data_IF_275023419996
#
_entry.id   IF_275023419996
#
_cell.length_a   1.000
_cell.length_b   1.000
_cell.length_c   1.000
_cell.angle_alpha   90.00
_cell.angle_beta   90.00
_cell.angle_gamma   90.00
#
_symmetry.space_group_name_H-M   'P 1'
#
loop_
_entity.id
_entity.type
_entity.pdbx_description
1 polymer ?
2 non-polymer ?
3 water ?
#
# COMPACT_ATOMS: atom_id res chain seq x y z
N UNK A 25 -17.17 16.62 27.10
CA UNK A 25 -16.00 15.78 26.83
C UNK A 25 -14.98 16.51 25.96
N UNK A 26 -13.90 16.98 26.58
CA UNK A 26 -12.88 17.74 25.89
C UNK A 26 -11.83 16.78 25.32
N UNK A 27 -11.70 16.76 24.01
CA UNK A 27 -10.76 15.88 23.32
C UNK A 27 -9.40 16.53 23.10
N UNK A 28 -9.20 17.77 23.56
CA UNK A 28 -7.90 18.41 23.52
C UNK A 28 -7.14 18.31 24.83
N UNK A 29 -7.84 18.05 25.93
CA UNK A 29 -7.18 17.89 27.22
C UNK A 29 -6.54 16.51 27.30
N UNK A 30 -5.23 16.42 27.54
CA UNK A 30 -4.59 15.09 27.63
C UNK A 30 -5.06 14.32 28.85
N UNK A 31 -5.34 13.05 28.64
CA UNK A 31 -5.73 12.17 29.73
C UNK A 31 -4.54 11.94 30.67
N UNK A 32 -4.80 11.46 31.89
CA UNK A 32 -3.68 11.24 32.81
C UNK A 32 -2.69 10.25 32.23
N UNK A 33 -1.41 10.40 32.55
CA UNK A 33 -0.39 9.56 31.92
C UNK A 33 -0.33 8.18 32.56
N UNK A 34 0.10 7.22 31.75
CA UNK A 34 0.35 5.85 32.21
C UNK A 34 1.83 5.57 31.98
N UNK A 35 2.63 5.66 33.05
CA UNK A 35 4.06 5.42 32.92
C UNK A 35 4.36 4.03 32.41
N UNK A 36 3.45 3.07 32.60
CA UNK A 36 3.63 1.74 32.04
C UNK A 36 3.48 1.76 30.52
N UNK A 37 2.43 2.42 30.02
CA UNK A 37 2.21 2.48 28.58
C UNK A 37 3.27 3.34 27.88
N UNK A 38 3.83 4.33 28.57
CA UNK A 38 4.86 5.17 27.97
C UNK A 38 6.09 4.34 27.61
N UNK A 39 6.53 3.47 28.52
CA UNK A 39 7.72 2.66 28.26
C UNK A 39 7.50 1.72 27.08
N UNK A 40 6.26 1.29 26.85
CA UNK A 40 6.00 0.37 25.76
C UNK A 40 6.07 1.06 24.40
N UNK A 41 5.58 2.29 24.32
CA UNK A 41 5.46 3.00 23.05
C UNK A 41 6.73 3.71 22.63
N UNK A 42 7.42 4.36 23.57
CA UNK A 42 8.55 5.23 23.27
C UNK A 42 9.82 4.62 23.85
N UNK A 43 10.49 3.78 23.06
CA UNK A 43 11.74 3.15 23.46
C UNK A 43 12.68 3.10 22.25
N UNK A 44 12.93 4.26 21.66
CA UNK A 44 13.80 4.32 20.50
C UNK A 44 14.05 5.76 20.09
N UNK A 45 15.10 5.95 19.32
CA UNK A 45 15.48 7.28 18.84
C UNK A 45 16.91 7.38 18.38
N UNK A 55 18.32 15.61 3.41
CA UNK A 55 17.91 16.62 4.38
C UNK A 55 17.13 17.75 3.71
N UNK A 56 17.54 18.11 2.49
CA UNK A 56 16.94 19.21 1.74
C UNK A 56 16.59 18.75 0.33
N UNK A 57 15.80 17.69 0.24
CA UNK A 57 15.32 17.22 -1.07
C UNK A 57 14.44 18.30 -1.69
N UNK A 58 14.67 18.70 -2.95
CA UNK A 58 13.79 19.69 -3.58
C UNK A 58 12.34 19.23 -3.60
N UNK A 59 11.44 20.14 -3.26
CA UNK A 59 10.01 19.88 -3.18
C UNK A 59 9.30 20.85 -4.11
N UNK A 60 8.41 20.34 -4.95
CA UNK A 60 7.62 21.14 -5.89
C UNK A 60 6.15 20.96 -5.57
N UNK A 61 5.45 22.06 -5.32
CA UNK A 61 4.03 22.06 -5.03
C UNK A 61 3.26 22.70 -6.18
N UNK A 62 2.14 22.10 -6.55
CA UNK A 62 1.32 22.56 -7.67
C UNK A 62 -0.14 22.56 -7.25
N UNK A 63 -0.80 23.70 -7.41
CA UNK A 63 -2.20 23.81 -7.08
C UNK A 63 -2.60 25.24 -6.82
N UNK A 64 -3.88 25.40 -6.52
CA UNK A 64 -4.45 26.72 -6.23
C UNK A 64 -4.32 27.04 -4.75
N UNK A 65 -3.65 28.16 -4.45
CA UNK A 65 -3.57 28.71 -3.10
C UNK A 65 -3.01 27.68 -2.11
N UNK A 66 -1.76 27.31 -2.33
CA UNK A 66 -1.10 26.36 -1.44
C UNK A 66 -0.68 27.05 -0.16
N UNK A 67 -1.08 26.55 1.00
CA UNK A 67 -0.58 27.10 2.27
C UNK A 67 0.92 26.89 2.39
N UNK A 68 1.65 27.88 2.88
CA UNK A 68 3.11 27.79 2.87
C UNK A 68 3.62 26.72 3.84
N UNK A 69 4.75 26.12 3.46
CA UNK A 69 5.36 25.09 4.30
C UNK A 69 5.91 25.70 5.57
N UNK A 70 5.98 24.88 6.62
CA UNK A 70 6.49 25.31 7.90
C UNK A 70 7.94 24.85 8.04
N UNK A 71 8.62 25.33 9.09
CA UNK A 71 9.99 24.94 9.36
C UNK A 71 10.16 24.16 10.65
N UNK A 72 9.19 24.24 11.57
CA UNK A 72 9.22 23.49 12.81
C UNK A 72 7.80 23.16 13.21
N UNK A 73 7.66 22.15 14.08
CA UNK A 73 6.33 21.68 14.47
C UNK A 73 5.56 22.75 15.23
N UNK A 74 6.26 23.68 15.89
CA UNK A 74 5.61 24.73 16.64
C UNK A 74 5.09 25.87 15.77
N UNK A 75 5.41 25.87 14.48
CA UNK A 75 4.91 26.91 13.59
C UNK A 75 3.43 26.76 13.29
N UNK A 76 2.79 25.69 13.76
CA UNK A 76 1.35 25.50 13.64
C UNK A 76 0.84 24.96 14.97
N UNK A 77 -0.29 25.52 15.43
CA UNK A 77 -0.89 25.11 16.69
C UNK A 77 -1.43 23.70 16.55
N UNK A 78 -0.66 22.72 16.99
CA UNK A 78 -1.06 21.32 16.89
C UNK A 78 -1.73 20.80 18.14
N UNK A 79 -1.61 21.50 19.26
CA UNK A 79 -2.31 21.14 20.47
C UNK A 79 -1.40 20.54 21.52
N UNK A 80 -1.91 20.51 22.75
CA UNK A 80 -1.14 20.00 23.88
C UNK A 80 -0.81 18.51 23.73
N UNK A 81 -1.72 17.74 23.11
CA UNK A 81 -1.52 16.30 23.02
C UNK A 81 -0.45 15.96 21.98
N UNK A 82 -0.57 16.55 20.79
CA UNK A 82 0.38 16.23 19.72
C UNK A 82 1.78 16.72 20.07
N UNK A 83 1.88 17.95 20.57
CA UNK A 83 3.19 18.48 20.98
C UNK A 83 3.85 17.60 22.04
N UNK A 84 3.05 17.14 23.01
CA UNK A 84 3.60 16.29 24.04
C UNK A 84 4.06 14.93 23.54
N UNK A 85 3.35 14.38 22.54
CA UNK A 85 3.73 13.08 22.00
C UNK A 85 4.94 13.20 21.08
N UNK A 86 5.05 14.30 20.33
CA UNK A 86 6.22 14.52 19.48
C UNK A 86 7.49 14.55 20.33
N UNK A 87 7.43 15.20 21.50
CA UNK A 87 8.58 15.24 22.39
C UNK A 87 8.92 13.84 22.90
N UNK A 88 7.93 12.95 23.01
CA UNK A 88 8.19 11.61 23.51
C UNK A 88 8.82 10.71 22.45
N UNK A 89 8.57 10.99 21.16
CA UNK A 89 9.18 10.22 20.09
C UNK A 89 10.64 10.60 19.83
N UNK A 90 11.14 11.65 20.47
CA UNK A 90 12.49 12.16 20.30
C UNK A 90 12.79 12.61 18.88
N UNK A 91 11.77 12.80 18.05
CA UNK A 91 11.93 13.28 16.68
C UNK A 91 11.26 14.64 16.58
N UNK A 92 12.07 15.70 16.51
CA UNK A 92 11.57 17.06 16.60
C UNK A 92 11.74 17.88 15.33
N UNK A 93 12.61 17.47 14.41
CA UNK A 93 12.78 18.19 13.15
C UNK A 93 11.88 17.59 12.09
N UNK A 94 10.93 18.34 11.53
CA UNK A 94 10.04 17.77 10.50
C UNK A 94 10.79 17.49 9.20
N UNK A 95 10.47 16.35 8.59
CA UNK A 95 11.08 15.98 7.33
C UNK A 95 10.53 16.88 6.21
N UNK A 96 11.23 16.93 5.07
CA UNK A 96 10.72 17.75 3.94
C UNK A 96 9.27 17.48 3.57
N UNK A 97 8.86 16.21 3.48
CA UNK A 97 7.48 15.92 3.13
C UNK A 97 6.53 16.35 4.25
N UNK A 98 6.97 16.21 5.50
CA UNK A 98 6.19 16.71 6.62
C UNK A 98 6.13 18.23 6.60
N UNK A 99 7.15 18.89 6.05
CA UNK A 99 7.20 20.34 6.07
C UNK A 99 6.09 20.95 5.21
N UNK A 100 5.75 20.30 4.11
CA UNK A 100 4.74 20.81 3.18
C UNK A 100 3.38 20.15 3.37
N UNK A 101 3.33 18.83 3.55
CA UNK A 101 2.04 18.15 3.64
C UNK A 101 1.27 18.56 4.89
N UNK A 102 1.99 18.79 6.00
CA UNK A 102 1.32 19.05 7.27
C UNK A 102 0.50 20.35 7.23
N UNK A 103 1.03 21.48 6.78
CA UNK A 103 0.19 22.69 6.71
C UNK A 103 -0.92 22.59 5.67
N UNK A 104 -0.76 21.75 4.64
CA UNK A 104 -1.81 21.57 3.66
C UNK A 104 -3.00 20.83 4.27
N UNK A 105 -2.73 19.79 5.05
CA UNK A 105 -3.82 19.04 5.69
C UNK A 105 -4.45 19.86 6.80
N UNK A 106 -3.65 20.56 7.59
CA UNK A 106 -4.17 21.35 8.70
C UNK A 106 -5.09 22.47 8.23
N UNK A 107 -5.00 22.86 6.96
CA UNK A 107 -5.89 23.83 6.37
C UNK A 107 -7.05 23.19 5.61
N UNK A 108 -7.33 21.91 5.89
CA UNK A 108 -8.47 21.20 5.32
C UNK A 108 -8.44 21.22 3.78
N UNK A 109 -7.30 20.83 3.22
CA UNK A 109 -7.12 20.78 1.77
C UNK A 109 -6.70 19.38 1.35
N UNK A 110 -7.27 18.91 0.25
CA UNK A 110 -6.91 17.60 -0.29
C UNK A 110 -5.48 17.62 -0.82
N UNK A 111 -4.81 16.48 -0.70
CA UNK A 111 -3.37 16.38 -0.95
C UNK A 111 -3.06 15.16 -1.79
N UNK A 112 -2.30 15.36 -2.86
CA UNK A 112 -1.72 14.26 -3.64
C UNK A 112 -0.20 14.43 -3.57
N UNK A 113 0.44 13.63 -2.72
CA UNK A 113 1.86 13.76 -2.44
C UNK A 113 2.61 12.60 -3.08
N UNK A 114 3.71 12.92 -3.76
CA UNK A 114 4.59 11.93 -4.38
C UNK A 114 5.90 11.91 -3.59
N UNK A 115 6.03 10.95 -2.67
CA UNK A 115 7.22 10.79 -1.87
C UNK A 115 7.55 9.31 -1.77
N UNK A 116 8.85 9.01 -1.69
CA UNK A 116 9.29 7.63 -1.58
C UNK A 116 9.12 7.13 -0.14
N UNK A 117 9.02 5.80 -0.01
CA UNK A 117 8.91 5.20 1.30
C UNK A 117 10.18 5.44 2.10
N UNK A 118 10.03 6.06 3.27
CA UNK A 118 11.15 6.42 4.11
C UNK A 118 11.37 7.92 4.28
N UNK A 119 10.52 8.75 3.69
CA UNK A 119 10.63 10.19 3.82
C UNK A 119 9.81 10.75 4.98
N UNK A 120 9.08 9.91 5.69
CA UNK A 120 8.22 10.38 6.76
C UNK A 120 6.80 10.63 6.35
N UNK A 121 6.26 9.84 5.40
CA UNK A 121 4.89 10.04 4.95
C UNK A 121 3.89 9.81 6.08
N UNK A 122 4.13 8.79 6.90
CA UNK A 122 3.14 8.37 7.90
C UNK A 122 2.81 9.49 8.87
N UNK A 123 3.85 10.04 9.51
CA UNK A 123 3.62 11.17 10.42
C UNK A 123 3.07 12.38 9.68
N UNK A 124 3.42 12.53 8.41
CA UNK A 124 2.98 13.71 7.66
C UNK A 124 1.47 13.80 7.57
N UNK A 125 0.77 12.66 7.50
CA UNK A 125 -0.69 12.70 7.52
C UNK A 125 -1.28 12.37 8.88
N UNK A 126 -0.61 11.55 9.69
CA UNK A 126 -1.16 11.18 10.98
C UNK A 126 -1.21 12.38 11.93
N UNK A 127 -0.16 13.20 11.95
CA UNK A 127 -0.10 14.29 12.91
C UNK A 127 -1.18 15.34 12.68
N UNK A 128 -1.36 15.91 11.48
CA UNK A 128 -2.41 16.93 11.33
C UNK A 128 -3.82 16.36 11.45
N UNK A 129 -4.04 15.11 11.01
CA UNK A 129 -5.36 14.50 11.14
C UNK A 129 -5.73 14.37 12.60
N UNK A 130 -4.84 13.80 13.41
CA UNK A 130 -5.12 13.63 14.83
C UNK A 130 -5.23 14.97 15.56
N UNK A 131 -4.46 15.97 15.13
CA UNK A 131 -4.52 17.27 15.77
C UNK A 131 -5.88 17.93 15.58
N UNK A 132 -6.47 17.79 14.38
CA UNK A 132 -7.76 18.38 14.12
C UNK A 132 -8.88 17.63 14.87
N UNK A 133 -8.75 16.31 15.01
CA UNK A 133 -9.74 15.55 15.75
C UNK A 133 -9.74 15.94 17.21
N UNK A 134 -8.57 16.29 17.77
CA UNK A 134 -8.51 16.74 19.16
C UNK A 134 -9.22 18.07 19.35
N UNK A 135 -9.22 18.93 18.32
CA UNK A 135 -9.90 20.21 18.42
C UNK A 135 -11.40 20.07 18.12
N UNK A 136 -11.74 19.37 17.04
CA UNK A 136 -13.14 19.24 16.65
C UNK A 136 -13.92 18.34 17.60
N UNK A 137 -13.28 17.31 18.14
CA UNK A 137 -13.97 16.32 18.93
C UNK A 137 -14.59 15.26 18.04
N UNK A 138 -15.37 14.35 18.64
CA UNK A 138 -15.87 13.20 17.89
C UNK A 138 -17.03 13.52 16.96
N UNK A 139 -17.34 14.80 16.82
CA UNK A 139 -18.47 15.22 16.02
C UNK A 139 -19.80 14.97 16.72
N UNK A 140 -20.85 15.49 16.11
CA UNK A 140 -22.18 15.39 16.72
C UNK A 140 -22.79 14.00 16.56
N UNK A 141 -22.50 13.31 15.45
CA UNK A 141 -23.08 11.99 15.23
C UNK A 141 -22.60 10.99 16.27
N UNK A 142 -21.29 10.90 16.47
CA UNK A 142 -20.76 9.96 17.44
C UNK A 142 -21.14 10.35 18.87
N UNK A 143 -21.23 11.64 19.16
CA UNK A 143 -21.67 12.08 20.47
C UNK A 143 -23.10 11.63 20.76
N UNK A 144 -23.98 11.72 19.75
CA UNK A 144 -25.35 11.27 19.93
C UNK A 144 -25.44 9.76 20.12
N UNK A 145 -24.59 9.01 19.41
CA UNK A 145 -24.60 7.55 19.48
C UNK A 145 -23.99 7.01 20.75
N UNK A 146 -23.43 7.86 21.61
CA UNK A 146 -22.82 7.38 22.85
C UNK A 146 -23.87 6.82 23.81
N UNK A 147 -25.06 7.41 23.84
CA UNK A 147 -26.13 6.92 24.70
C UNK A 147 -26.80 5.70 24.09
N UNK A 153 -21.79 -7.73 19.56
CA UNK A 153 -21.06 -7.18 18.43
C UNK A 153 -21.61 -5.80 18.06
N UNK A 154 -20.78 -4.77 18.24
CA UNK A 154 -21.18 -3.38 18.04
C UNK A 154 -20.42 -2.80 16.85
N UNK A 155 -21.16 -2.32 15.86
CA UNK A 155 -20.56 -1.74 14.67
C UNK A 155 -19.78 -0.47 15.01
N UNK A 156 -18.64 -0.29 14.36
CA UNK A 156 -17.77 0.85 14.60
C UNK A 156 -17.79 1.79 13.41
N UNK A 157 -17.85 3.10 13.70
CA UNK A 157 -17.88 4.15 12.68
C UNK A 157 -16.61 5.00 12.84
N UNK A 158 -15.54 4.66 12.12
CA UNK A 158 -14.28 5.40 12.30
C UNK A 158 -14.36 6.80 11.73
N UNK A 159 -13.68 7.73 12.39
CA UNK A 159 -13.56 9.10 11.90
C UNK A 159 -12.53 9.18 10.78
N UNK A 160 -11.47 8.37 10.86
CA UNK A 160 -10.38 8.39 9.88
C UNK A 160 -10.11 6.98 9.38
N UNK A 161 -9.96 6.85 8.07
CA UNK A 161 -9.64 5.58 7.43
C UNK A 161 -8.31 5.71 6.68
N UNK A 162 -7.39 4.79 6.95
CA UNK A 162 -6.08 4.76 6.29
C UNK A 162 -5.94 3.41 5.59
N UNK A 163 -5.86 3.44 4.27
CA UNK A 163 -5.74 2.23 3.47
C UNK A 163 -4.28 2.01 3.09
N UNK A 164 -3.85 0.76 3.17
CA UNK A 164 -2.47 0.36 2.90
C UNK A 164 -2.47 -0.93 2.11
N UNK A 165 -1.42 -1.19 1.32
CA UNK A 165 -1.41 -2.39 0.48
C UNK A 165 -1.04 -3.68 1.19
N UNK A 166 -0.26 -3.61 2.25
CA UNK A 166 0.34 -4.80 2.86
C UNK A 166 0.10 -4.81 4.37
N UNK A 167 0.20 -6.01 4.95
CA UNK A 167 0.13 -6.12 6.41
C UNK A 167 1.31 -5.40 7.06
N UNK A 168 2.49 -5.48 6.44
CA UNK A 168 3.68 -4.86 6.99
C UNK A 168 3.47 -3.36 7.17
N UNK A 169 3.02 -2.68 6.11
CA UNK A 169 2.81 -1.23 6.20
C UNK A 169 1.62 -0.90 7.08
N UNK A 170 0.57 -1.74 7.06
CA UNK A 170 -0.59 -1.50 7.91
C UNK A 170 -0.19 -1.50 9.39
N UNK A 171 0.60 -2.49 9.80
CA UNK A 171 1.06 -2.54 11.20
C UNK A 171 1.94 -1.34 11.52
N UNK A 172 2.79 -0.94 10.57
CA UNK A 172 3.67 0.20 10.81
C UNK A 172 2.87 1.47 11.04
N UNK A 173 1.91 1.76 10.16
CA UNK A 173 1.07 2.95 10.32
C UNK A 173 0.33 2.88 11.65
N UNK A 174 -0.15 1.68 12.00
CA UNK A 174 -0.93 1.50 13.24
C UNK A 174 -0.09 1.84 14.47
N UNK A 175 1.14 1.35 14.52
CA UNK A 175 1.97 1.58 15.70
C UNK A 175 2.36 3.05 15.84
N UNK A 176 2.54 3.76 14.72
CA UNK A 176 2.76 5.20 14.80
C UNK A 176 1.51 5.91 15.32
N UNK A 177 0.32 5.47 14.89
CA UNK A 177 -0.91 6.06 15.37
C UNK A 177 -1.08 5.86 16.87
N UNK A 178 -0.58 4.74 17.40
CA UNK A 178 -0.63 4.53 18.84
C UNK A 178 0.24 5.56 19.56
N UNK A 179 1.42 5.87 19.02
CA UNK A 179 2.31 6.83 19.65
C UNK A 179 1.69 8.22 19.71
N UNK A 180 0.99 8.62 18.65
CA UNK A 180 0.46 9.97 18.56
C UNK A 180 -0.94 10.12 19.16
N UNK A 181 -1.58 9.02 19.56
CA UNK A 181 -2.84 9.09 20.28
C UNK A 181 -2.69 8.77 21.76
N UNK A 182 -1.45 8.74 22.27
CA UNK A 182 -1.21 8.54 23.69
C UNK A 182 -1.79 9.71 24.48
N UNK A 183 -2.40 9.40 25.62
CA UNK A 183 -3.09 10.36 26.46
C UNK A 183 -4.24 11.07 25.73
N UNK A 184 -4.75 10.45 24.67
CA UNK A 184 -5.88 10.98 23.92
C UNK A 184 -7.06 10.02 24.00
N UNK A 185 -8.23 10.50 23.60
CA UNK A 185 -9.43 9.69 23.56
C UNK A 185 -9.65 9.02 22.22
N UNK A 186 -8.78 9.27 21.24
CA UNK A 186 -8.84 8.57 19.96
C UNK A 186 -8.24 7.19 20.13
N UNK A 187 -8.95 6.17 19.66
CA UNK A 187 -8.50 4.79 19.77
C UNK A 187 -8.24 4.20 18.38
N UNK A 188 -7.00 3.90 18.03
CA UNK A 188 -6.71 3.33 16.70
C UNK A 188 -6.80 1.81 16.68
N UNK A 189 -7.17 1.30 15.51
CA UNK A 189 -7.25 -0.14 15.29
C UNK A 189 -6.62 -0.47 13.94
N UNK A 190 -6.34 -1.75 13.74
CA UNK A 190 -5.78 -2.23 12.48
C UNK A 190 -6.44 -3.55 12.14
N UNK A 191 -6.70 -3.75 10.84
CA UNK A 191 -7.26 -5.00 10.33
C UNK A 191 -6.48 -5.39 9.08
N UNK A 192 -5.78 -6.51 9.14
CA UNK A 192 -4.95 -6.93 8.02
C UNK A 192 -5.02 -8.43 7.77
N UNK A 193 -5.91 -9.15 8.44
CA UNK A 193 -6.03 -10.59 8.21
C UNK A 193 -4.95 -11.38 8.92
N UNK A 194 -4.74 -12.59 8.43
CA UNK A 194 -3.81 -13.50 9.06
C UNK A 194 -4.49 -14.39 10.09
N UNK A 195 -3.65 -15.07 10.87
CA UNK A 195 -4.16 -16.02 11.86
C UNK A 195 -4.93 -15.33 12.97
N UNK A 196 -4.55 -14.09 13.33
CA UNK A 196 -5.14 -13.38 14.44
C UNK A 196 -6.23 -12.40 14.01
N UNK A 197 -6.90 -12.68 12.89
CA UNK A 197 -7.97 -11.79 12.46
C UNK A 197 -9.12 -11.82 13.46
N UNK A 198 -9.32 -12.94 14.16
CA UNK A 198 -10.33 -12.98 15.20
C UNK A 198 -10.06 -11.96 16.29
N UNK A 199 -8.80 -11.86 16.74
CA UNK A 199 -8.46 -10.88 17.75
C UNK A 199 -8.51 -9.45 17.20
N UNK A 200 -8.31 -9.28 15.90
CA UNK A 200 -8.45 -7.96 15.30
C UNK A 200 -9.90 -7.50 15.31
N UNK A 201 -10.82 -8.42 14.97
CA UNK A 201 -12.24 -8.12 15.05
C UNK A 201 -12.63 -7.75 16.47
N UNK A 202 -12.01 -8.40 17.46
CA UNK A 202 -12.24 -8.07 18.86
C UNK A 202 -11.89 -6.62 19.16
N UNK A 203 -10.63 -6.26 18.90
CA UNK A 203 -10.16 -4.92 19.22
C UNK A 203 -11.04 -3.86 18.58
N UNK A 204 -11.63 -4.16 17.42
CA UNK A 204 -12.59 -3.25 16.82
C UNK A 204 -13.73 -2.96 17.78
N UNK A 205 -14.32 -4.01 18.34
CA UNK A 205 -15.49 -3.87 19.20
C UNK A 205 -15.17 -3.19 20.53
N UNK A 206 -13.89 -3.00 20.87
CA UNK A 206 -13.52 -2.19 22.01
C UNK A 206 -13.49 -0.70 21.69
N UNK A 207 -13.91 -0.30 20.49
CA UNK A 207 -13.91 1.10 20.10
C UNK A 207 -12.85 1.44 19.08
N UNK A 208 -13.25 2.09 17.99
CA UNK A 208 -12.32 2.43 16.92
C UNK A 208 -12.67 3.80 16.37
N UNK A 209 -11.75 4.75 16.47
CA UNK A 209 -11.90 6.07 15.86
C UNK A 209 -11.02 6.25 14.62
N UNK A 210 -9.87 5.59 14.57
CA UNK A 210 -9.00 5.61 13.41
C UNK A 210 -8.70 4.17 13.01
N UNK A 211 -9.03 3.80 11.79
CA UNK A 211 -8.87 2.44 11.30
C UNK A 211 -7.82 2.39 10.21
N UNK A 212 -6.81 1.53 10.40
CA UNK A 212 -5.84 1.19 9.36
C UNK A 212 -6.20 -0.18 8.83
N UNK A 213 -6.26 -0.32 7.51
CA UNK A 213 -6.70 -1.59 6.94
C UNK A 213 -6.14 -1.75 5.54
N UNK A 214 -6.06 -3.01 5.10
CA UNK A 214 -5.89 -3.30 3.69
C UNK A 214 -7.26 -3.47 3.03
N UNK A 215 -7.39 -3.10 1.75
CA UNK A 215 -8.74 -2.92 1.19
C UNK A 215 -9.59 -4.18 1.20
N UNK A 216 -9.02 -5.33 0.85
CA UNK A 216 -9.84 -6.54 0.78
C UNK A 216 -10.43 -6.92 2.12
N UNK A 217 -9.65 -6.83 3.19
CA UNK A 217 -10.16 -7.18 4.51
C UNK A 217 -11.14 -6.14 5.02
N UNK A 218 -10.96 -4.87 4.65
CA UNK A 218 -11.92 -3.85 5.06
C UNK A 218 -13.28 -4.08 4.41
N UNK A 219 -13.28 -4.42 3.12
CA UNK A 219 -14.54 -4.76 2.45
C UNK A 219 -15.22 -5.91 3.17
N UNK A 220 -14.45 -6.93 3.56
CA UNK A 220 -15.01 -8.04 4.32
C UNK A 220 -15.58 -7.58 5.65
N UNK A 221 -14.88 -6.67 6.33
CA UNK A 221 -15.40 -6.10 7.58
C UNK A 221 -16.71 -5.36 7.34
N UNK A 222 -16.87 -4.76 6.16
CA UNK A 222 -18.07 -3.98 5.86
C UNK A 222 -19.26 -4.87 5.56
N UNK A 223 -19.07 -5.90 4.74
CA UNK A 223 -20.16 -6.84 4.45
C UNK A 223 -20.58 -7.62 5.69
N UNK A 224 -19.67 -7.81 6.64
CA UNK A 224 -20.00 -8.50 7.88
C UNK A 224 -20.64 -7.56 8.91
N UNK A 225 -20.87 -6.30 8.56
CA UNK A 225 -21.55 -5.38 9.44
C UNK A 225 -20.73 -4.89 10.62
N UNK A 226 -19.40 -4.96 10.52
CA UNK A 226 -18.55 -4.55 11.63
C UNK A 226 -18.00 -3.14 11.50
N UNK A 227 -18.03 -2.56 10.30
CA UNK A 227 -17.50 -1.22 10.06
C UNK A 227 -18.50 -0.45 9.21
N UNK A 228 -18.78 0.79 9.60
CA UNK A 228 -19.57 1.70 8.80
C UNK A 228 -18.79 2.98 8.53
N UNK A 229 -18.88 3.48 7.30
CA UNK A 229 -18.11 4.63 6.87
C UNK A 229 -18.91 5.94 6.87
N UNK A 230 -20.13 5.92 7.42
CA UNK A 230 -21.02 7.07 7.29
C UNK A 230 -20.40 8.34 7.88
N UNK A 231 -19.54 8.21 8.89
CA UNK A 231 -18.98 9.36 9.59
C UNK A 231 -17.47 9.50 9.40
N UNK A 232 -16.92 8.93 8.33
CA UNK A 232 -15.49 9.02 8.07
C UNK A 232 -15.17 10.38 7.46
N UNK A 233 -14.44 11.21 8.20
CA UNK A 233 -14.07 12.54 7.74
C UNK A 233 -12.66 12.62 7.16
N UNK A 234 -11.85 11.59 7.35
CA UNK A 234 -10.45 11.62 6.91
C UNK A 234 -10.12 10.30 6.24
N UNK A 235 -9.78 10.35 4.95
CA UNK A 235 -9.42 9.18 4.16
C UNK A 235 -8.00 9.33 3.65
N UNK A 236 -7.16 8.33 3.94
CA UNK A 236 -5.77 8.30 3.49
C UNK A 236 -5.56 7.04 2.67
N UNK A 237 -4.99 7.20 1.48
CA UNK A 237 -4.54 6.09 0.67
C UNK A 237 -3.02 6.17 0.61
N UNK A 238 -2.35 5.26 1.33
CA UNK A 238 -0.89 5.25 1.39
C UNK A 238 -0.35 4.21 0.43
N UNK A 239 0.71 4.59 -0.29
CA UNK A 239 1.32 3.75 -1.33
C UNK A 239 0.25 3.29 -2.33
N UNK A 240 -0.46 4.26 -2.88
CA UNK A 240 -1.61 3.96 -3.73
C UNK A 240 -1.19 3.27 -5.03
N UNK A 241 0.00 3.58 -5.55
CA UNK A 241 0.48 2.87 -6.74
C UNK A 241 0.66 1.39 -6.44
N UNK A 242 1.21 1.06 -5.27
CA UNK A 242 1.37 -0.35 -4.90
C UNK A 242 0.02 -1.01 -4.72
N UNK A 243 -0.96 -0.31 -4.13
CA UNK A 243 -2.28 -0.89 -3.93
C UNK A 243 -2.93 -1.27 -5.26
N UNK A 244 -2.79 -0.42 -6.27
CA UNK A 244 -3.32 -0.75 -7.59
C UNK A 244 -2.53 -1.86 -8.25
N UNK A 245 -1.22 -1.93 -7.98
CA UNK A 245 -0.41 -3.03 -8.53
C UNK A 245 -0.87 -4.37 -7.99
N UNK A 246 -1.27 -4.42 -6.72
CA UNK A 246 -1.68 -5.68 -6.10
C UNK A 246 -3.11 -6.08 -6.47
N UNK A 247 -3.81 -5.24 -7.23
CA UNK A 247 -5.15 -5.56 -7.67
C UNK A 247 -6.28 -5.06 -6.80
N UNK A 248 -6.05 -4.04 -5.98
CA UNK A 248 -7.01 -3.59 -4.98
C UNK A 248 -7.94 -2.49 -5.47
N UNK A 249 -7.85 -2.07 -6.73
CA UNK A 249 -8.65 -0.93 -7.19
C UNK A 249 -10.14 -1.18 -7.07
N UNK A 250 -10.71 -2.33 -7.50
CA UNK A 250 -12.15 -2.54 -7.27
C UNK A 250 -12.54 -2.41 -5.80
N UNK A 251 -11.78 -3.00 -4.88
CA UNK A 251 -12.08 -2.88 -3.46
C UNK A 251 -12.00 -1.42 -3.01
N UNK A 252 -11.01 -0.68 -3.49
CA UNK A 252 -10.84 0.71 -3.07
C UNK A 252 -12.01 1.57 -3.54
N UNK A 253 -12.40 1.41 -4.81
CA UNK A 253 -13.55 2.16 -5.31
C UNK A 253 -14.85 1.70 -4.66
N UNK A 254 -14.92 0.43 -4.25
CA UNK A 254 -16.06 -0.04 -3.48
C UNK A 254 -16.12 0.66 -2.12
N UNK A 255 -14.98 0.76 -1.44
CA UNK A 255 -14.93 1.44 -0.15
C UNK A 255 -15.27 2.91 -0.30
N UNK A 256 -14.75 3.55 -1.34
CA UNK A 256 -14.77 5.01 -1.41
C UNK A 256 -16.01 5.53 -2.14
N UNK A 257 -16.45 4.86 -3.20
CA UNK A 257 -17.51 5.41 -4.04
C UNK A 257 -18.85 4.69 -3.95
N UNK A 258 -18.85 3.39 -3.65
CA UNK A 258 -20.07 2.61 -3.73
C UNK A 258 -20.68 2.32 -2.36
N UNK A 259 -20.35 3.11 -1.34
CA UNK A 259 -20.90 2.91 -0.02
C UNK A 259 -21.35 4.22 0.61
N UNK A 260 -21.21 4.34 1.93
CA UNK A 260 -21.74 5.47 2.67
C UNK A 260 -20.67 6.49 3.08
N UNK A 261 -19.47 6.38 2.53
CA UNK A 261 -18.45 7.37 2.87
C UNK A 261 -18.88 8.74 2.35
N UNK A 262 -18.72 9.81 3.15
CA UNK A 262 -19.07 11.14 2.66
C UNK A 262 -18.25 11.48 1.43
N UNK A 263 -18.80 12.26 0.51
CA UNK A 263 -18.13 12.52 -0.76
C UNK A 263 -17.00 13.53 -0.58
N UNK A 264 -16.21 13.67 -1.64
CA UNK A 264 -15.15 14.67 -1.64
C UNK A 264 -15.76 16.07 -1.57
N UNK A 265 -15.09 16.95 -0.84
CA UNK A 265 -15.65 18.23 -0.45
C UNK A 265 -16.25 18.21 0.93
N UNK A 266 -16.65 17.04 1.43
CA UNK A 266 -17.06 16.86 2.82
C UNK A 266 -15.94 16.16 3.56
N UNK A 267 -15.54 14.98 3.07
CA UNK A 267 -14.39 14.29 3.63
C UNK A 267 -13.11 14.94 3.13
N UNK A 268 -12.05 14.78 3.92
CA UNK A 268 -10.72 15.26 3.56
C UNK A 268 -9.89 14.05 3.17
N UNK A 269 -9.36 14.07 1.94
CA UNK A 269 -8.70 12.91 1.35
C UNK A 269 -7.25 13.23 1.03
N UNK A 270 -6.37 12.27 1.31
CA UNK A 270 -4.94 12.38 1.02
C UNK A 270 -4.47 11.11 0.36
N UNK A 271 -3.73 11.25 -0.74
CA UNK A 271 -3.15 10.12 -1.45
C UNK A 271 -1.63 10.28 -1.48
N UNK A 272 -0.92 9.25 -1.04
CA UNK A 272 0.53 9.20 -1.12
C UNK A 272 0.94 8.07 -2.06
N UNK A 273 1.89 8.37 -2.95
CA UNK A 273 2.31 7.39 -3.94
C UNK A 273 3.68 7.78 -4.47
N UNK A 274 4.58 6.79 -4.58
CA UNK A 274 5.94 7.08 -5.02
C UNK A 274 6.00 7.43 -6.50
N UNK A 275 5.14 6.82 -7.32
CA UNK A 275 5.06 7.11 -8.74
C UNK A 275 3.71 7.78 -9.04
N UNK A 276 3.60 8.31 -10.25
CA UNK A 276 2.40 9.03 -10.69
C UNK A 276 2.03 8.63 -12.11
N UNK A 277 1.58 7.40 -12.30
CA UNK A 277 1.13 6.98 -13.63
C UNK A 277 -0.28 7.46 -13.92
N UNK A 278 -0.78 7.10 -15.10
CA UNK A 278 -2.07 7.60 -15.56
C UNK A 278 -3.22 7.10 -14.68
N UNK A 279 -3.15 5.86 -14.21
CA UNK A 279 -4.22 5.35 -13.36
C UNK A 279 -4.24 6.04 -12.01
N UNK A 280 -3.08 6.47 -11.50
CA UNK A 280 -3.06 7.25 -10.26
C UNK A 280 -3.54 8.68 -10.52
N UNK A 281 -3.23 9.24 -11.71
CA UNK A 281 -3.82 10.51 -12.10
C UNK A 281 -5.34 10.44 -12.06
N UNK A 282 -5.90 9.39 -12.67
CA UNK A 282 -7.35 9.24 -12.74
C UNK A 282 -7.95 9.02 -11.36
N UNK A 283 -7.27 8.26 -10.50
CA UNK A 283 -7.78 8.03 -9.16
C UNK A 283 -7.75 9.31 -8.33
N UNK A 284 -6.69 10.12 -8.46
CA UNK A 284 -6.66 11.41 -7.78
C UNK A 284 -7.77 12.31 -8.27
N UNK A 285 -8.02 12.32 -9.58
CA UNK A 285 -9.08 13.15 -10.13
C UNK A 285 -10.45 12.72 -9.62
N UNK A 286 -10.65 11.42 -9.38
CA UNK A 286 -11.94 10.93 -8.89
C UNK A 286 -12.11 11.15 -7.40
N UNK A 287 -11.03 10.98 -6.63
CA UNK A 287 -11.12 10.94 -5.17
C UNK A 287 -10.83 12.28 -4.51
N UNK A 288 -10.13 13.19 -5.18
CA UNK A 288 -9.68 14.44 -4.58
C UNK A 288 -10.47 15.62 -5.12
N UNK A 289 -10.54 16.67 -4.32
CA UNK A 289 -11.29 17.88 -4.65
C UNK A 289 -10.36 19.08 -4.52
N UNK A 290 -10.02 19.70 -5.65
CA UNK A 290 -9.17 20.89 -5.70
C UNK A 290 -7.90 20.69 -4.88
N UNK A 291 -7.14 19.66 -5.24
CA UNK A 291 -6.03 19.21 -4.43
C UNK A 291 -4.74 19.93 -4.77
N UNK A 292 -3.79 19.85 -3.84
CA UNK A 292 -2.42 20.33 -4.04
C UNK A 292 -1.56 19.13 -4.39
N UNK A 293 -0.73 19.27 -5.42
CA UNK A 293 0.18 18.23 -5.85
C UNK A 293 1.57 18.51 -5.27
N UNK A 294 2.10 17.54 -4.52
CA UNK A 294 3.38 17.68 -3.85
C UNK A 294 4.36 16.66 -4.41
N UNK A 295 5.52 17.14 -4.88
CA UNK A 295 6.54 16.29 -5.47
C UNK A 295 7.82 16.39 -4.65
N UNK A 296 8.13 15.34 -3.91
CA UNK A 296 9.37 15.25 -3.14
C UNK A 296 10.34 14.39 -3.94
N UNK A 297 11.41 15.01 -4.42
CA UNK A 297 12.41 14.30 -5.19
C UNK A 297 12.02 14.09 -6.64
N UNK A 298 12.89 13.38 -7.36
CA UNK A 298 12.64 13.03 -8.76
C UNK A 298 11.49 12.03 -8.84
N UNK A 299 10.35 12.48 -9.36
CA UNK A 299 9.15 11.67 -9.44
C UNK A 299 8.90 11.33 -10.90
N UNK A 300 8.58 10.06 -11.16
CA UNK A 300 8.25 9.61 -12.50
C UNK A 300 7.00 8.76 -12.53
N UNK A 301 6.81 8.00 -13.61
CA UNK A 301 5.70 7.07 -13.70
C UNK A 301 6.12 5.61 -13.63
N UNK A 302 7.40 5.32 -13.83
CA UNK A 302 7.94 3.98 -13.67
C UNK A 302 8.63 3.85 -12.32
N UNK A 303 8.81 2.61 -11.90
CA UNK A 303 9.53 2.32 -10.66
C UNK A 303 11.03 2.27 -10.96
N UNK A 304 11.79 3.20 -10.38
CA UNK A 304 13.23 3.24 -10.55
C UNK A 304 13.96 2.27 -9.63
N UNK A 305 13.25 1.29 -9.07
CA UNK A 305 13.82 0.31 -8.16
C UNK A 305 13.59 -1.12 -8.66
N UNK A 306 13.48 -1.29 -9.97
CA UNK A 306 13.18 -2.59 -10.57
C UNK A 306 14.13 -2.79 -11.75
N UNK A 307 14.77 -3.96 -11.80
CA UNK A 307 15.58 -4.36 -12.94
C UNK A 307 14.75 -5.27 -13.83
N UNK A 308 14.59 -4.88 -15.09
CA UNK A 308 13.73 -5.59 -16.03
C UNK A 308 14.60 -6.27 -17.09
N UNK A 309 14.52 -7.59 -17.15
CA UNK A 309 15.21 -8.36 -18.16
C UNK A 309 14.18 -9.05 -19.06
N UNK A 310 14.30 -8.83 -20.36
CA UNK A 310 13.41 -9.44 -21.35
C UNK A 310 14.27 -10.32 -22.25
N UNK A 311 13.94 -11.60 -22.31
CA UNK A 311 14.68 -12.58 -23.10
C UNK A 311 13.72 -13.30 -24.03
N UNK A 312 14.22 -13.63 -25.22
CA UNK A 312 13.43 -14.40 -26.17
C UNK A 312 13.52 -15.88 -25.82
N UNK A 313 12.37 -16.51 -25.54
CA UNK A 313 12.30 -17.92 -25.20
C UNK A 313 11.10 -18.53 -25.90
N UNK A 314 11.33 -19.52 -26.76
CA UNK A 314 10.24 -20.27 -27.37
C UNK A 314 9.45 -21.02 -26.30
N UNK A 315 8.24 -21.44 -26.67
CA UNK A 315 7.35 -22.11 -25.73
C UNK A 315 7.99 -23.36 -25.15
N UNK A 316 8.51 -24.23 -26.01
CA UNK A 316 9.09 -25.50 -25.55
C UNK A 316 10.40 -25.33 -24.79
N UNK A 317 10.98 -24.13 -24.78
CA UNK A 317 12.22 -23.88 -24.04
C UNK A 317 11.98 -23.17 -22.72
N UNK A 318 10.74 -22.75 -22.44
CA UNK A 318 10.48 -21.93 -21.27
C UNK A 318 10.78 -22.67 -19.96
N UNK A 319 10.58 -23.99 -19.93
CA UNK A 319 10.81 -24.73 -18.71
C UNK A 319 12.30 -24.83 -18.39
N UNK A 320 13.12 -25.17 -19.39
CA UNK A 320 14.57 -25.21 -19.17
C UNK A 320 15.11 -23.82 -18.81
N UNK A 321 14.57 -22.78 -19.43
CA UNK A 321 15.03 -21.43 -19.13
C UNK A 321 14.68 -21.04 -17.69
N UNK A 322 13.46 -21.36 -17.25
CA UNK A 322 13.08 -21.10 -15.87
C UNK A 322 13.97 -21.85 -14.89
N UNK A 323 14.32 -23.10 -15.21
CA UNK A 323 15.21 -23.87 -14.34
C UNK A 323 16.55 -23.16 -14.15
N UNK A 324 17.06 -22.54 -15.22
CA UNK A 324 18.31 -21.82 -15.11
C UNK A 324 18.17 -20.57 -14.26
N UNK A 325 17.04 -19.86 -14.40
CA UNK A 325 16.79 -18.69 -13.57
C UNK A 325 16.70 -19.08 -12.09
N UNK A 326 15.96 -20.15 -11.80
CA UNK A 326 15.79 -20.57 -10.41
C UNK A 326 17.09 -21.07 -9.81
N UNK A 327 17.98 -21.66 -10.62
CA UNK A 327 19.27 -22.09 -10.10
C UNK A 327 20.20 -20.92 -9.79
N UNK A 328 19.87 -19.72 -10.23
CA UNK A 328 20.59 -18.51 -9.85
C UNK A 328 19.93 -17.79 -8.69
N UNK A 329 18.80 -18.29 -8.20
CA UNK A 329 18.11 -17.68 -7.08
C UNK A 329 18.84 -18.00 -5.78
N UNK A 330 19.06 -16.97 -4.96
CA UNK A 330 19.77 -17.12 -3.71
C UNK A 330 18.93 -17.71 -2.60
N UNK A 331 19.26 -17.34 -1.37
CA UNK A 331 18.56 -17.82 -0.18
C UNK A 331 17.52 -16.80 0.27
N UNK A 332 16.42 -17.30 0.83
CA UNK A 332 15.33 -16.47 1.35
C UNK A 332 14.82 -15.50 0.28
N UNK A 333 14.74 -15.98 -0.96
CA UNK A 333 14.36 -15.15 -2.10
C UNK A 333 12.99 -15.63 -2.59
N UNK A 334 11.94 -14.87 -2.25
CA UNK A 334 10.60 -15.18 -2.69
C UNK A 334 10.47 -14.89 -4.18
N UNK A 335 10.05 -15.89 -4.96
CA UNK A 335 9.90 -15.77 -6.40
C UNK A 335 8.45 -16.00 -6.79
N UNK A 336 7.93 -15.14 -7.64
CA UNK A 336 6.54 -15.21 -8.11
C UNK A 336 6.55 -15.42 -9.61
N UNK A 337 6.00 -16.57 -10.05
CA UNK A 337 5.98 -16.95 -11.46
C UNK A 337 4.56 -16.83 -11.97
N UNK A 338 4.35 -15.92 -12.93
CA UNK A 338 3.04 -15.73 -13.54
C UNK A 338 2.91 -16.59 -14.79
N UNK A 339 1.80 -17.31 -14.89
CA UNK A 339 1.46 -18.08 -16.09
C UNK A 339 0.07 -17.67 -16.54
N UNK A 340 -0.29 -18.10 -17.74
CA UNK A 340 -1.50 -17.58 -18.37
C UNK A 340 -2.77 -18.24 -17.84
N UNK A 341 -2.79 -19.57 -17.76
CA UNK A 341 -4.02 -20.29 -17.46
C UNK A 341 -3.88 -21.13 -16.19
N UNK A 342 -5.03 -21.51 -15.66
CA UNK A 342 -5.06 -22.38 -14.48
C UNK A 342 -4.38 -23.71 -14.76
N UNK A 343 -4.63 -24.28 -15.94
CA UNK A 343 -3.98 -25.53 -16.32
C UNK A 343 -2.48 -25.36 -16.55
N UNK A 344 -2.04 -24.13 -16.81
CA UNK A 344 -0.62 -23.85 -16.96
C UNK A 344 0.08 -23.79 -15.61
N UNK A 345 -0.52 -23.05 -14.67
CA UNK A 345 -0.07 -23.13 -13.28
C UNK A 345 -0.15 -24.56 -12.78
N UNK A 346 -1.19 -25.28 -13.23
CA UNK A 346 -1.32 -26.70 -12.95
C UNK A 346 -0.09 -27.48 -13.39
N UNK A 347 0.26 -27.36 -14.67
CA UNK A 347 1.36 -28.15 -15.21
C UNK A 347 2.70 -27.72 -14.62
N UNK A 348 2.93 -26.41 -14.49
CA UNK A 348 4.25 -25.92 -14.11
C UNK A 348 4.62 -26.33 -12.68
N UNK A 349 3.68 -26.20 -11.75
CA UNK A 349 3.96 -26.59 -10.36
C UNK A 349 4.30 -28.07 -10.27
N UNK A 350 3.57 -28.91 -11.01
CA UNK A 350 3.91 -30.33 -11.08
C UNK A 350 5.32 -30.54 -11.60
N UNK A 351 5.69 -29.79 -12.64
CA UNK A 351 7.05 -29.89 -13.19
C UNK A 351 8.09 -29.46 -12.15
N UNK A 352 7.87 -28.32 -11.51
CA UNK A 352 8.87 -27.79 -10.58
C UNK A 352 9.05 -28.69 -9.36
N UNK A 353 7.96 -29.24 -8.83
CA UNK A 353 8.05 -30.08 -7.64
C UNK A 353 8.81 -31.37 -7.94
N UNK A 354 8.59 -31.94 -9.12
CA UNK A 354 9.26 -33.17 -9.50
C UNK A 354 10.71 -32.96 -9.92
N UNK A 355 11.14 -31.71 -10.11
CA UNK A 355 12.54 -31.39 -10.29
C UNK A 355 13.24 -31.08 -8.97
N UNK A 356 12.53 -31.14 -7.85
CA UNK A 356 13.12 -30.95 -6.54
C UNK A 356 12.95 -29.58 -5.92
N UNK A 357 12.17 -28.69 -6.53
CA UNK A 357 12.01 -27.34 -6.02
C UNK A 357 10.89 -27.27 -5.00
N UNK A 358 11.14 -26.56 -3.91
CA UNK A 358 10.11 -26.25 -2.92
C UNK A 358 9.22 -25.15 -3.49
N UNK A 359 8.01 -25.52 -3.92
CA UNK A 359 7.14 -24.59 -4.62
C UNK A 359 5.69 -24.85 -4.21
N UNK A 360 4.82 -23.96 -4.67
CA UNK A 360 3.39 -24.08 -4.46
C UNK A 360 2.69 -23.28 -5.56
N UNK A 361 1.38 -23.41 -5.64
CA UNK A 361 0.62 -22.74 -6.68
C UNK A 361 -0.72 -22.28 -6.16
N UNK A 362 -1.17 -21.12 -6.65
CA UNK A 362 -2.51 -20.61 -6.41
C UNK A 362 -3.17 -20.40 -7.76
N UNK A 363 -4.32 -21.03 -7.97
CA UNK A 363 -5.09 -20.87 -9.19
C UNK A 363 -6.52 -21.33 -8.94
N UNK A 364 -7.37 -21.14 -9.94
CA UNK A 364 -8.80 -21.32 -9.75
C UNK A 364 -9.23 -22.74 -9.48
N UNK A 365 -8.50 -23.73 -10.03
CA UNK A 365 -8.88 -25.13 -9.87
C UNK A 365 -8.47 -25.70 -8.52
N UNK A 366 -7.90 -24.89 -7.62
CA UNK A 366 -7.56 -25.32 -6.28
C UNK A 366 -8.59 -24.79 -5.30
N UNK A 367 -8.88 -25.60 -4.27
CA UNK A 367 -9.90 -25.25 -3.29
C UNK A 367 -9.48 -24.01 -2.50
N UNK A 368 -10.45 -23.45 -1.77
CA UNK A 368 -10.17 -22.30 -0.92
C UNK A 368 -9.09 -22.61 0.11
N UNK A 369 -9.27 -23.70 0.85
CA UNK A 369 -8.30 -24.07 1.89
C UNK A 369 -6.91 -24.28 1.33
N UNK A 370 -6.82 -24.95 0.17
CA UNK A 370 -5.51 -25.18 -0.44
C UNK A 370 -4.84 -23.88 -0.85
N UNK A 371 -5.62 -22.86 -1.20
CA UNK A 371 -5.04 -21.59 -1.63
C UNK A 371 -4.55 -20.77 -0.44
N UNK A 372 -5.27 -20.80 0.68
CA UNK A 372 -4.79 -20.10 1.87
C UNK A 372 -3.52 -20.75 2.43
N UNK A 373 -3.40 -22.07 2.32
CA UNK A 373 -2.19 -22.73 2.79
C UNK A 373 -1.03 -22.47 1.84
N UNK A 374 -1.30 -22.40 0.54
CA UNK A 374 -0.26 -22.02 -0.41
C UNK A 374 0.29 -20.63 -0.09
N UNK A 375 -0.60 -19.69 0.26
CA UNK A 375 -0.16 -18.35 0.63
C UNK A 375 0.74 -18.39 1.86
N UNK A 376 0.31 -19.08 2.91
CA UNK A 376 1.07 -19.13 4.15
C UNK A 376 2.46 -19.72 3.94
N UNK A 377 2.55 -20.80 3.16
CA UNK A 377 3.84 -21.42 2.89
C UNK A 377 4.73 -20.50 2.07
N UNK A 378 4.15 -19.66 1.23
CA UNK A 378 4.94 -18.68 0.49
C UNK A 378 5.40 -17.55 1.41
N UNK A 379 4.48 -17.01 2.21
CA UNK A 379 4.84 -15.94 3.14
C UNK A 379 5.91 -16.39 4.13
N UNK A 380 5.80 -17.61 4.63
CA UNK A 380 6.74 -18.14 5.60
C UNK A 380 8.06 -18.58 5.00
N UNK A 381 8.14 -18.69 3.67
CA UNK A 381 9.35 -19.15 3.03
C UNK A 381 9.54 -20.65 2.96
N UNK A 382 8.56 -21.42 3.45
CA UNK A 382 8.65 -22.88 3.31
C UNK A 382 8.54 -23.29 1.85
N UNK A 383 7.71 -22.59 1.07
CA UNK A 383 7.57 -22.81 -0.37
C UNK A 383 7.85 -21.47 -1.05
N UNK A 384 9.11 -21.11 -1.25
CA UNK A 384 9.46 -19.76 -1.71
C UNK A 384 9.17 -19.47 -3.18
N UNK A 385 8.72 -20.46 -3.95
CA UNK A 385 8.35 -20.26 -5.35
C UNK A 385 6.84 -20.43 -5.46
N UNK A 386 6.16 -19.39 -5.92
CA UNK A 386 4.71 -19.39 -6.06
C UNK A 386 4.35 -19.24 -7.53
N UNK A 387 3.77 -20.30 -8.09
CA UNK A 387 3.19 -20.24 -9.43
C UNK A 387 1.76 -19.76 -9.30
N UNK A 388 1.37 -18.79 -10.13
CA UNK A 388 0.02 -18.26 -10.03
C UNK A 388 -0.37 -17.63 -11.35
N UNK A 389 -1.68 -17.60 -11.61
CA UNK A 389 -2.22 -16.72 -12.63
C UNK A 389 -2.39 -15.33 -12.04
N UNK A 390 -2.29 -14.32 -12.91
CA UNK A 390 -2.42 -12.94 -12.44
C UNK A 390 -3.78 -12.70 -11.79
N UNK A 391 -4.84 -13.27 -12.36
CA UNK A 391 -6.17 -13.07 -11.80
C UNK A 391 -6.29 -13.69 -10.41
N UNK A 392 -5.61 -14.81 -10.16
CA UNK A 392 -5.69 -15.46 -8.86
C UNK A 392 -4.91 -14.73 -7.78
N UNK A 393 -3.89 -13.95 -8.15
CA UNK A 393 -3.08 -13.24 -7.17
C UNK A 393 -3.64 -11.87 -6.81
N UNK A 394 -4.59 -11.35 -7.58
CA UNK A 394 -5.16 -10.04 -7.31
C UNK A 394 -5.85 -10.02 -5.96
N UNK A 395 -5.51 -9.04 -5.13
CA UNK A 395 -6.13 -8.87 -3.83
C UNK A 395 -5.62 -9.80 -2.75
N UNK A 396 -4.57 -10.57 -3.02
CA UNK A 396 -4.03 -11.50 -2.03
C UNK A 396 -2.91 -10.83 -1.23
N UNK A 397 -2.82 -11.21 0.04
CA UNK A 397 -1.76 -10.71 0.90
C UNK A 397 -0.40 -11.27 0.48
N UNK A 398 0.09 -10.83 -0.67
CA UNK A 398 1.40 -11.23 -1.17
C UNK A 398 2.34 -10.03 -1.05
N UNK A 399 3.41 -10.19 -0.29
CA UNK A 399 4.35 -9.10 -0.05
C UNK A 399 5.77 -9.63 -0.06
N UNK A 400 6.73 -8.70 -0.16
CA UNK A 400 8.16 -9.01 -0.08
C UNK A 400 8.60 -9.96 -1.17
N UNK A 401 8.12 -9.74 -2.39
CA UNK A 401 8.54 -10.53 -3.54
C UNK A 401 9.82 -9.92 -4.11
N UNK A 402 10.83 -10.77 -4.31
CA UNK A 402 12.13 -10.31 -4.81
C UNK A 402 12.31 -10.54 -6.30
N UNK A 403 11.70 -11.57 -6.86
CA UNK A 403 11.84 -11.89 -8.28
C UNK A 403 10.46 -12.18 -8.87
N UNK A 404 10.02 -11.33 -9.79
CA UNK A 404 8.83 -11.57 -10.57
C UNK A 404 9.26 -12.18 -11.90
N UNK A 405 8.76 -13.38 -12.20
CA UNK A 405 9.06 -14.06 -13.45
C UNK A 405 7.78 -14.15 -14.27
N UNK A 406 7.77 -13.47 -15.41
CA UNK A 406 6.64 -13.57 -16.34
C UNK A 406 6.91 -14.73 -17.28
N UNK A 407 6.61 -15.93 -16.79
CA UNK A 407 6.65 -17.13 -17.63
C UNK A 407 5.86 -16.92 -18.91
N UNK A 408 4.66 -16.37 -18.78
CA UNK A 408 3.85 -15.93 -19.90
C UNK A 408 3.61 -14.44 -19.79
N UNK A 409 3.70 -13.73 -20.91
CA UNK A 409 3.46 -12.30 -20.80
C UNK A 409 1.99 -11.98 -21.05
N UNK A 410 1.47 -10.91 -20.45
CA UNK A 410 0.09 -10.51 -20.71
C UNK A 410 -0.02 -9.73 -22.01
N UNK A 411 -1.26 -9.51 -22.43
CA UNK A 411 -1.55 -8.81 -23.69
C UNK A 411 -1.69 -7.31 -23.53
N UNK A 412 -1.60 -6.79 -22.31
CA UNK A 412 -1.66 -5.36 -22.05
C UNK A 412 -0.41 -4.93 -21.29
N UNK A 413 0.18 -3.80 -21.69
CA UNK A 413 1.29 -3.25 -20.94
C UNK A 413 0.83 -2.77 -19.57
N UNK A 414 -0.46 -2.46 -19.41
CA UNK A 414 -0.98 -2.04 -18.11
C UNK A 414 -0.83 -3.15 -17.08
N UNK A 415 -1.28 -4.36 -17.43
CA UNK A 415 -1.14 -5.49 -16.52
C UNK A 415 0.32 -5.85 -16.30
N UNK A 416 1.18 -5.65 -17.29
CA UNK A 416 2.60 -5.91 -17.11
C UNK A 416 3.18 -5.00 -16.03
N UNK A 417 2.84 -3.71 -16.08
CA UNK A 417 3.27 -2.78 -15.03
C UNK A 417 2.78 -3.24 -13.66
N UNK A 418 1.54 -3.74 -13.60
CA UNK A 418 1.00 -4.22 -12.33
C UNK A 418 1.82 -5.39 -11.78
N UNK A 419 2.17 -6.35 -12.64
CA UNK A 419 2.87 -7.54 -12.18
C UNK A 419 4.25 -7.19 -11.61
N UNK A 420 5.04 -6.43 -12.37
CA UNK A 420 6.41 -6.15 -11.92
C UNK A 420 6.42 -5.18 -10.75
N UNK A 421 5.36 -4.41 -10.55
CA UNK A 421 5.24 -3.58 -9.37
C UNK A 421 5.19 -4.36 -8.06
N UNK A 422 5.03 -5.68 -8.14
CA UNK A 422 5.04 -6.52 -6.94
C UNK A 422 6.42 -6.68 -6.35
N UNK A 423 7.47 -6.28 -7.05
CA UNK A 423 8.83 -6.36 -6.56
C UNK A 423 9.45 -4.97 -6.53
N UNK A 424 10.58 -4.86 -5.83
CA UNK A 424 11.27 -3.60 -5.72
C UNK A 424 10.80 -2.76 -4.54
N UNK A 425 11.75 -2.16 -3.83
CA UNK A 425 11.45 -1.29 -2.70
C UNK A 425 12.51 -0.19 -2.68
N UNK A 426 12.39 0.71 -1.70
CA UNK A 426 13.29 1.85 -1.64
C UNK A 426 14.72 1.41 -1.36
N UNK A 427 14.91 0.29 -0.66
CA UNK A 427 16.24 -0.17 -0.33
C UNK A 427 16.73 -1.32 -1.18
N UNK A 428 15.84 -2.29 -1.43
CA UNK A 428 16.18 -3.47 -2.22
C UNK A 428 15.76 -3.27 -3.67
N UNK A 429 16.64 -3.66 -4.59
CA UNK A 429 16.34 -3.60 -6.01
C UNK A 429 15.70 -4.91 -6.43
N UNK A 430 14.44 -4.85 -6.85
CA UNK A 430 13.75 -6.04 -7.32
C UNK A 430 14.12 -6.39 -8.74
N UNK A 431 13.73 -7.60 -9.15
CA UNK A 431 14.07 -8.14 -10.46
C UNK A 431 12.81 -8.66 -11.13
N UNK A 432 12.65 -8.32 -12.42
CA UNK A 432 11.53 -8.76 -13.22
C UNK A 432 12.06 -9.34 -14.53
N UNK A 433 11.95 -10.65 -14.68
CA UNK A 433 12.38 -11.34 -15.89
C UNK A 433 11.15 -11.82 -16.65
N UNK A 434 11.14 -11.61 -17.97
CA UNK A 434 9.99 -11.94 -18.79
C UNK A 434 10.43 -12.80 -19.97
N UNK A 435 9.68 -13.86 -20.23
CA UNK A 435 9.89 -14.67 -21.42
C UNK A 435 9.01 -14.12 -22.54
N UNK A 436 9.62 -13.92 -23.71
CA UNK A 436 8.97 -13.26 -24.83
C UNK A 436 9.19 -14.11 -26.08
N UNK A 437 8.14 -14.32 -26.86
CA UNK A 437 8.29 -14.97 -28.16
C UNK A 437 7.28 -14.34 -29.11
N UNK A 438 6.95 -15.05 -30.20
CA UNK A 438 6.10 -14.49 -31.24
C UNK A 438 4.67 -14.24 -30.75
N UNK A 439 4.24 -14.92 -29.68
CA UNK A 439 2.89 -14.71 -29.16
C UNK A 439 2.74 -13.37 -28.45
N UNK A 440 3.76 -12.52 -28.40
CA UNK A 440 3.70 -11.26 -27.68
C UNK A 440 4.08 -10.08 -28.56
N UNK A 441 3.89 -10.21 -29.88
CA UNK A 441 4.21 -9.09 -30.76
C UNK A 441 3.26 -7.92 -30.56
N UNK A 442 2.08 -8.16 -29.98
CA UNK A 442 1.13 -7.09 -29.74
C UNK A 442 1.68 -6.05 -28.78
N UNK A 443 2.47 -6.50 -27.79
CA UNK A 443 2.98 -5.62 -26.74
C UNK A 443 4.38 -5.09 -27.05
N UNK A 444 4.96 -5.49 -28.18
CA UNK A 444 6.35 -5.14 -28.51
C UNK A 444 6.62 -3.65 -28.35
N UNK A 445 5.84 -2.83 -29.05
CA UNK A 445 6.04 -1.38 -29.02
C UNK A 445 5.88 -0.82 -27.61
N UNK A 446 4.80 -1.20 -26.93
CA UNK A 446 4.55 -0.68 -25.58
C UNK A 446 5.64 -1.12 -24.61
N UNK A 447 6.10 -2.38 -24.74
CA UNK A 447 7.15 -2.87 -23.85
C UNK A 447 8.46 -2.12 -24.06
N UNK A 448 8.81 -1.84 -25.33
CA UNK A 448 10.03 -1.10 -25.61
C UNK A 448 9.98 0.31 -25.05
N UNK A 449 8.83 0.99 -25.21
CA UNK A 449 8.70 2.34 -24.69
C UNK A 449 8.84 2.37 -23.17
N UNK A 450 8.35 1.33 -22.50
CA UNK A 450 8.44 1.30 -21.04
C UNK A 450 9.87 1.01 -20.58
N UNK A 451 10.59 0.15 -21.30
CA UNK A 451 11.97 -0.14 -20.92
C UNK A 451 12.85 1.10 -21.10
N UNK A 452 12.61 1.88 -22.15
CA UNK A 452 13.41 3.07 -22.40
C UNK A 452 13.12 4.14 -21.34
N UNK A 453 11.85 4.32 -21.00
CA UNK A 453 11.48 5.31 -19.99
C UNK A 453 12.05 4.94 -18.62
N UNK A 454 12.06 3.65 -18.29
CA UNK A 454 12.63 3.19 -17.03
C UNK A 454 14.15 3.10 -17.07
N UNK A 455 14.78 3.52 -18.16
CA UNK A 455 16.24 3.47 -18.31
C UNK A 455 16.78 2.06 -18.06
N UNK A 456 16.11 1.08 -18.65
CA UNK A 456 16.48 -0.31 -18.52
C UNK A 456 17.17 -0.81 -19.79
N UNK A 457 17.77 -1.99 -19.69
CA UNK A 457 18.41 -2.59 -20.86
C UNK A 457 17.35 -2.96 -21.88
N UNK A 458 17.58 -2.58 -23.13
CA UNK A 458 16.67 -2.86 -24.24
C UNK A 458 17.31 -3.91 -25.12
N UNK A 459 16.71 -5.09 -25.28
CA UNK A 459 17.25 -6.07 -26.23
C UNK A 459 17.31 -5.48 -27.63
N UNK A 460 18.45 -5.65 -28.29
CA UNK A 460 18.63 -5.05 -29.61
C UNK A 460 17.63 -5.61 -30.61
N UNK A 461 17.16 -6.84 -30.41
CA UNK A 461 16.16 -7.37 -31.33
C UNK A 461 14.81 -6.66 -31.15
N UNK A 462 14.43 -6.39 -29.90
CA UNK A 462 13.09 -5.84 -29.62
C UNK A 462 12.77 -4.62 -30.47
N UNK A 463 13.76 -3.74 -30.67
CA UNK A 463 13.51 -2.53 -31.45
C UNK A 463 13.16 -2.82 -32.91
N UNK A 464 13.56 -3.99 -33.43
CA UNK A 464 13.34 -4.27 -34.84
C UNK A 464 11.91 -4.75 -35.11
N UNK A 465 11.36 -5.60 -34.24
CA UNK A 465 9.95 -5.95 -34.38
C UNK A 465 9.04 -4.91 -33.72
#
# INVERSE_FOLDING_TARGET
>A
MGSSHHHHHHSSGLVPRGSHMSDEDDWSKPLPPSERLEQELFSGGNTGINFEKYDDIPVEATGNNCPPHIESFSDVEMGEIIMGNIELTRYTRPTPVQKHAIPIIKEKRDLMACAQTGSGKTAAFLLPILSQIYSDGPGEALRAMKENGRYGRRKQYPISLVLAPTRELAVQIYEEARKFSYRSRVRPCVVYGGADIGQQIRDLERGCHLLVATPGHLVDMMERGKIGLDFCKYLVLDEADRMLDMGFEPQIRRIVEQDTMPPKGVRHTMMFSATFPKEIQMLARDFLDEYIFLAVGRVGSTSENITQKVVWVEESDKRSFLLDLLNATGKDSLTLVFVETKKGADSLEDFLYHEGYACTSIHGDRSQRDREEALHQFRSGKSPILVATAVAARGLDISNVKHVINFDLPSDIEEYVHRIGRTGRVGNLGLATSFFNERNINITKDLLDLLVEAKQEVPSWLENMAYEHHYKGSSRGRSKSSRFSGGFGARDYRQSSG
#
